data_IF_229720977488
#
_entry.id   IF_229720977488
#
_cell.length_a   1.000
_cell.length_b   1.000
_cell.length_c   1.000
_cell.angle_alpha   90.00
_cell.angle_beta   90.00
_cell.angle_gamma   90.00
#
_symmetry.space_group_name_H-M   'P 1'
#
loop_
_entity.id
_entity.type
_entity.pdbx_description
1 polymer ?
#
# COMPACT_ATOMS: atom_id res chain seq x y z
N UNK A 1 -11.74 17.83 -29.67
CA UNK A 1 -10.67 16.92 -30.57
C UNK A 1 -11.00 15.91 -29.11
N UNK A 2 -11.16 14.85 -29.16
CA UNK A 2 -11.55 13.88 -28.07
C UNK A 2 -10.47 13.18 -27.58
N UNK A 3 -10.20 12.85 -26.52
CA UNK A 3 -9.17 12.01 -25.87
C UNK A 3 -9.70 11.22 -24.38
N UNK A 4 -10.78 10.56 -24.49
CA UNK A 4 -10.91 9.57 -23.24
C UNK A 4 -10.08 8.59 -23.17
N UNK A 5 -9.29 9.07 -22.54
CA UNK A 5 -8.17 7.41 -22.00
C UNK A 5 -9.51 7.10 -20.72
N UNK A 6 -9.85 5.88 -21.46
CA UNK A 6 -10.28 5.33 -19.63
C UNK A 6 -9.12 4.39 -19.74
N UNK A 7 -8.43 4.64 -18.81
CA UNK A 7 -7.56 4.00 -18.13
C UNK A 7 -8.46 3.12 -16.79
N UNK A 8 -8.36 2.10 -17.32
CA UNK A 8 -8.94 0.95 -16.39
C UNK A 8 -8.22 0.95 -15.41
N UNK A 9 -8.62 1.34 -14.10
CA UNK A 9 -8.89 1.37 -12.71
C UNK A 9 -8.48 0.10 -12.11
N UNK A 10 -7.21 -0.19 -11.90
CA UNK A 10 -6.96 -1.36 -10.65
C UNK A 10 -7.52 -1.17 -9.53
N UNK A 11 -8.65 -2.27 -9.15
CA UNK A 11 -9.65 -1.38 -8.16
C UNK A 11 -8.76 -2.24 -7.20
N UNK A 12 -7.85 -1.50 -6.51
CA UNK A 12 -7.33 -1.07 -5.52
C UNK A 12 -8.34 -1.88 -4.42
N UNK A 13 -8.13 -3.28 -3.96
CA UNK A 13 -9.12 -3.08 -2.17
C UNK A 13 -8.80 -2.83 -1.67
N UNK A 14 -9.26 -2.37 -0.56
CA UNK A 14 -7.99 -1.92 0.76
C UNK A 14 -8.09 -3.16 1.77
N UNK A 15 -7.26 -3.23 2.41
CA UNK A 15 -6.68 -4.22 3.00
C UNK A 15 -7.06 -4.18 4.68
N UNK A 16 -7.37 -5.10 5.21
CA UNK A 16 -8.28 -4.99 6.42
C UNK A 16 -7.05 -5.30 7.71
N UNK A 17 -6.24 -4.96 8.26
CA UNK A 17 -5.59 -5.28 9.55
C UNK A 17 -6.32 -5.11 10.81
N UNK A 18 -6.35 -6.26 11.68
CA UNK A 18 -7.23 -6.95 12.71
C UNK A 18 -6.00 -7.28 14.09
N UNK A 19 -5.87 -6.56 15.29
CA UNK A 19 -5.48 -6.75 16.22
C UNK A 19 -6.10 -7.58 17.38
N UNK A 20 -5.82 -9.25 17.71
CA UNK A 20 -5.88 -9.74 18.85
C UNK A 20 -5.39 -9.81 19.99
N UNK A 21 -5.44 -9.99 21.35
CA UNK A 21 -5.12 -10.50 22.32
C UNK A 21 -5.17 -12.02 22.14
N UNK A 22 -3.88 -12.51 22.40
CA UNK A 22 -3.72 -14.34 22.48
C UNK A 22 -4.00 -14.52 23.77
N UNK A 23 -5.07 -15.41 23.73
CA UNK A 23 -5.63 -16.28 25.01
C UNK A 23 -4.79 -17.45 25.07
N UNK A 24 -4.50 -18.13 26.37
CA UNK A 24 -3.99 -19.17 26.48
C UNK A 24 -5.09 -20.60 26.35
N UNK A 25 -6.55 -19.94 27.21
CA UNK A 25 -7.12 -20.95 27.44
C UNK A 25 -8.57 -20.47 26.91
N UNK A 26 -8.90 -19.32 26.57
CA UNK A 26 -9.93 -18.66 25.67
C UNK A 26 -9.86 -18.03 24.66
N UNK A 27 -10.47 -17.99 23.61
CA UNK A 27 -10.43 -17.06 22.25
C UNK A 27 -10.30 -15.78 22.96
N UNK A 28 -9.23 -15.18 20.99
CA UNK A 28 -8.85 -14.32 21.50
C UNK A 28 -9.27 -12.83 21.27
N UNK A 29 -9.05 -12.09 22.29
CA UNK A 29 -9.79 -10.73 22.50
C UNK A 29 -9.73 -9.61 21.38
N UNK A 30 -10.63 -9.40 20.47
CA UNK A 30 -10.58 -8.22 19.42
C UNK A 30 -10.03 -6.48 20.30
N UNK A 31 -8.98 -6.73 19.74
CA UNK A 31 -8.67 -5.49 19.70
C UNK A 31 -8.40 -4.04 18.59
N UNK A 32 -9.28 -4.45 17.60
CA UNK A 32 -9.61 -3.43 16.97
C UNK A 32 -9.26 -3.66 15.61
N UNK A 33 -9.22 -2.57 14.55
CA UNK A 33 -9.13 -2.96 13.56
C UNK A 33 -8.86 -1.57 12.51
N UNK A 34 -8.08 -1.61 11.48
CA UNK A 34 -7.58 -0.43 10.26
C UNK A 34 -7.78 -1.48 8.96
N UNK A 35 -8.26 -0.04 7.90
CA UNK A 35 -8.32 -0.36 6.66
C UNK A 35 -6.65 0.66 6.26
N UNK A 36 -6.17 -0.20 5.43
CA UNK A 36 -4.94 0.43 4.50
C UNK A 36 -5.59 0.26 3.49
N UNK A 37 -5.37 1.45 2.29
CA UNK A 37 -5.79 2.07 1.04
C UNK A 37 -4.10 1.91 0.20
N UNK A 38 -4.04 0.94 -0.27
CA UNK A 38 -2.84 0.66 -1.25
C UNK A 38 -3.00 1.58 -2.95
N UNK A 39 -4.02 2.25 -3.11
CA UNK A 39 -4.29 2.87 -4.07
C UNK A 39 -2.97 4.02 -4.33
N UNK A 40 -2.57 4.43 -2.95
CA UNK A 40 -1.85 5.68 -3.46
C UNK A 40 -0.26 5.29 -3.51
N UNK A 41 0.09 4.32 -3.36
CA UNK A 41 1.57 3.42 -3.25
C UNK A 41 1.51 2.89 -4.84
N UNK A 42 0.21 2.53 -5.31
CA UNK A 42 0.62 1.97 -6.33
C UNK A 42 0.20 3.05 -7.56
N UNK A 43 -0.64 3.83 -7.29
CA UNK A 43 -0.54 5.32 -8.61
C UNK A 43 0.86 5.75 -8.84
N UNK A 44 1.75 5.75 -7.44
CA UNK A 44 3.13 6.32 -7.48
C UNK A 44 3.98 5.52 -8.16
N UNK A 45 3.60 3.78 -8.13
CA UNK A 45 4.10 3.41 -9.29
C UNK A 45 4.20 3.15 -10.49
N UNK A 46 2.67 3.42 -11.10
CA UNK A 46 2.17 3.52 -12.29
C UNK A 46 2.65 4.57 -12.75
N UNK A 47 2.68 5.95 -11.91
CA UNK A 47 3.62 6.84 -12.77
C UNK A 47 4.64 6.89 -13.37
N UNK A 48 5.10 5.64 -13.20
CA UNK A 48 6.75 5.05 -14.06
C UNK A 48 7.83 6.11 -13.70
N UNK A 49 7.72 7.17 -12.89
CA UNK A 49 8.75 7.92 -13.25
C UNK A 49 10.35 7.38 -13.00
N UNK A 50 11.00 7.82 -14.19
CA UNK A 50 12.87 7.33 -14.40
C UNK A 50 13.38 7.13 -12.73
N UNK A 51 13.64 5.84 -12.33
CA UNK A 51 14.40 6.17 -11.42
C UNK A 51 15.36 6.51 -11.00
N UNK A 52 16.24 6.96 -12.31
CA UNK A 52 17.29 7.41 -12.12
C UNK A 52 17.25 8.71 -12.15
N UNK A 53 16.27 9.57 -11.98
CA UNK A 53 15.73 10.69 -11.20
C UNK A 53 15.17 11.19 -10.17
N UNK A 54 14.89 10.26 -9.72
CA UNK A 54 14.44 10.14 -7.89
C UNK A 54 15.38 10.85 -6.97
N UNK A 55 15.68 11.52 -6.26
CA UNK A 55 16.70 11.29 -5.10
C UNK A 55 16.16 10.13 -3.77
N UNK A 56 16.93 9.59 -3.60
CA UNK A 56 16.63 8.66 -2.56
C UNK A 56 15.96 9.53 -1.11
N UNK A 57 14.74 9.24 -0.58
CA UNK A 57 13.90 9.53 0.38
C UNK A 57 12.87 11.41 -0.67
N UNK A 58 12.60 11.26 -1.78
CA UNK A 58 11.88 11.88 -2.33
C UNK A 58 10.89 11.59 -2.16
N UNK A 59 9.94 12.74 -1.77
CA UNK A 59 8.44 12.19 -1.13
C UNK A 59 7.50 12.45 -2.90
N UNK A 60 6.89 11.38 -3.29
CA UNK A 60 6.14 11.25 -4.40
C UNK A 60 4.86 11.68 -4.36
N UNK A 61 3.79 11.30 -3.49
CA UNK A 61 2.41 11.40 -2.98
C UNK A 61 2.66 11.72 -1.20
N UNK A 62 1.69 12.42 -0.60
CA UNK A 62 1.17 12.50 0.45
C UNK A 62 -0.63 12.33 0.96
N UNK A 63 -0.39 11.05 2.05
CA UNK A 63 -2.15 11.18 2.17
C UNK A 63 -2.50 12.10 3.35
N UNK A 64 -3.64 12.54 3.79
CA UNK A 64 -3.79 13.15 5.39
C UNK A 64 -5.05 12.27 5.70
N UNK A 65 -4.62 12.36 7.11
CA UNK A 65 -6.11 11.98 8.09
C UNK A 65 -6.78 12.73 7.17
N UNK A 66 -8.07 11.77 7.76
CA UNK A 66 -9.23 12.03 7.17
C UNK A 66 -10.84 11.26 8.02
N UNK A 67 -11.82 11.84 7.66
CA UNK A 67 -12.66 11.08 8.65
C UNK A 67 -13.45 10.13 7.42
N UNK A 68 -12.39 9.41 6.70
CA UNK A 68 -12.35 8.25 5.86
C UNK A 68 -11.79 7.71 5.64
N UNK A 69 -10.45 7.76 6.16
CA UNK A 69 -9.65 6.62 6.66
C UNK A 69 -8.93 6.28 7.79
N UNK A 70 -8.42 5.32 7.92
CA UNK A 70 -7.63 5.06 9.23
C UNK A 70 -6.30 5.58 9.52
N UNK A 71 -5.79 6.71 8.91
CA UNK A 71 -4.77 7.39 9.09
C UNK A 71 -4.63 8.24 10.67
N UNK A 72 -4.19 8.07 11.17
CA UNK A 72 -3.83 9.12 12.49
C UNK A 72 -2.62 10.33 12.17
N UNK A 73 -1.67 10.08 11.15
CA UNK A 73 -0.58 11.29 11.04
C UNK A 73 -0.83 10.87 9.10
N UNK A 74 -0.10 12.37 8.86
CA UNK A 74 0.29 12.39 7.41
C UNK A 74 0.91 11.33 6.66
N UNK A 75 0.80 10.08 5.98
CA UNK A 75 1.63 9.15 5.39
C UNK A 75 2.05 9.56 3.76
N UNK A 76 3.46 9.02 3.84
CA UNK A 76 4.24 9.26 2.61
C UNK A 76 4.41 8.22 1.84
N UNK A 77 4.20 8.39 0.26
CA UNK A 77 4.64 7.65 -0.63
C UNK A 77 6.62 8.26 -0.60
N UNK A 78 7.49 7.42 -0.19
CA UNK A 78 8.83 8.01 -0.96
C UNK A 78 9.54 7.08 -1.50
N UNK A 79 10.36 7.32 -2.05
CA UNK A 79 11.60 6.97 -3.28
C UNK A 79 12.49 6.63 -2.56
N UNK A 80 12.74 5.59 -1.97
CA UNK A 80 13.61 4.45 -0.72
C UNK A 80 14.43 3.63 -1.56
N UNK A 81 15.78 3.61 -1.64
CA UNK A 81 17.12 2.96 -1.63
C UNK A 81 16.53 2.10 -3.46
N UNK A 82 16.02 2.77 -4.23
CA UNK A 82 15.72 1.83 -5.65
C UNK A 82 13.97 1.23 -5.58
N UNK A 83 13.34 1.79 -4.57
CA UNK A 83 11.92 1.68 -4.46
C UNK A 83 10.93 2.35 -3.77
N UNK A 84 9.60 2.18 -4.10
CA UNK A 84 8.54 3.16 -3.50
C UNK A 84 8.24 2.40 -1.76
N UNK A 85 7.98 2.99 -1.13
CA UNK A 85 7.39 2.59 0.13
C UNK A 85 6.92 3.47 0.84
N UNK A 86 5.99 3.16 1.41
CA UNK A 86 4.83 4.29 1.75
C UNK A 86 4.84 4.07 3.97
N UNK A 87 5.19 5.07 4.56
CA UNK A 87 5.26 4.81 6.10
C UNK A 87 3.63 5.30 6.09
N UNK A 88 3.19 4.61 7.09
CA UNK A 88 1.86 4.75 7.68
C UNK A 88 1.74 4.71 9.44
N UNK A 89 0.91 5.32 9.82
CA UNK A 89 0.07 5.86 11.20
C UNK A 89 -1.55 5.38 11.46
N UNK A 90 -1.79 4.19 11.39
CA UNK A 90 -3.39 3.85 11.81
C UNK A 90 -3.94 3.75 13.10
N UNK A 91 -4.89 4.78 12.69
CA UNK A 91 -6.04 4.67 14.10
C UNK A 91 -6.76 3.78 14.06
N UNK A 92 -6.62 2.64 15.19
CA UNK A 92 -7.72 1.71 15.56
C UNK A 92 -8.89 1.86 15.79
N UNK A 93 -9.90 1.28 14.97
CA UNK A 93 -11.50 1.37 15.05
C UNK A 93 -12.08 0.45 15.78
N UNK A 94 -13.01 0.56 16.47
CA UNK A 94 -13.75 -0.65 17.17
C UNK A 94 -12.88 -1.04 18.58
N UNK A 95 -12.00 -0.03 19.05
CA UNK A 95 -11.41 0.15 20.20
C UNK A 95 -11.24 1.04 21.13
N UNK A 96 -11.18 1.17 22.15
CA UNK A 96 -11.16 2.24 23.22
C UNK A 96 -9.48 3.03 22.71
N UNK A 97 -8.55 2.56 22.26
CA UNK A 97 -7.18 2.91 21.62
C UNK A 97 -6.61 2.25 21.49
N UNK A 98 -5.48 2.80 20.40
CA UNK A 98 -4.60 1.70 19.94
C UNK A 98 -3.84 2.67 18.33
N UNK A 99 -2.79 2.09 18.11
CA UNK A 99 -2.67 2.92 17.07
C UNK A 99 -1.49 1.80 16.34
N UNK A 100 -1.39 1.34 15.29
CA UNK A 100 -0.15 0.66 14.02
C UNK A 100 0.73 1.56 13.40
N UNK A 101 1.96 1.48 13.37
CA UNK A 101 2.75 1.81 12.59
C UNK A 101 2.94 0.64 11.98
N UNK A 102 2.81 1.02 10.65
CA UNK A 102 3.34 -0.29 9.41
C UNK A 102 4.01 1.00 8.14
N UNK A 103 4.89 -0.11 7.32
CA UNK A 103 5.96 0.50 5.75
C UNK A 103 5.20 -0.60 4.76
N UNK A 104 4.37 -0.24 3.91
CA UNK A 104 3.95 -0.88 2.70
C UNK A 104 5.75 -0.64 1.98
N UNK A 105 5.76 -1.84 1.24
CA UNK A 105 7.02 -1.89 0.15
C UNK A 105 6.61 -1.91 -1.06
N UNK A 106 6.47 -1.57 -2.58
CA UNK A 106 6.34 -1.92 -3.83
C UNK A 106 7.90 -3.18 -4.03
N UNK A 107 7.18 -4.22 -4.14
CA UNK A 107 7.88 -5.39 -4.75
C UNK A 107 7.73 -6.12 -6.13
N UNK A 108 9.18 -5.61 -7.22
CA UNK A 108 8.73 -6.04 -8.59
C UNK A 108 9.22 -7.78 -8.41
N UNK A 109 8.40 -8.64 -9.17
CA UNK A 109 8.71 -9.85 -9.29
C UNK A 109 9.35 -10.32 -10.83
N UNK A 110 10.48 -10.98 -10.97
CA UNK A 110 11.09 -10.81 -12.21
C UNK A 110 9.85 -11.86 -13.17
N UNK A 111 9.79 -11.47 -14.04
CA UNK A 111 8.90 -12.41 -15.12
C UNK A 111 9.46 -13.99 -15.36
N UNK A 112 8.02 -14.64 -14.89
CA UNK A 112 8.64 -15.95 -14.10
C UNK A 112 9.01 -16.64 -15.44
N UNK A 113 9.04 -18.03 -15.77
CA UNK A 113 9.61 -18.82 -16.93
C UNK A 113 7.93 -18.59 -17.93
N UNK A 114 7.99 -17.81 -18.60
CA UNK A 114 7.29 -18.09 -19.86
C UNK A 114 6.80 -19.63 -20.42
N UNK A 115 5.93 -19.92 -21.06
CA UNK A 115 6.04 -21.13 -21.73
C UNK A 115 6.89 -20.98 -22.67
N UNK A 116 7.62 -22.28 -22.55
CA UNK A 116 8.97 -22.31 -23.75
C UNK A 116 8.24 -22.32 -24.85
N UNK A 117 8.86 -21.45 -25.78
CA UNK A 117 8.02 -21.10 -27.13
C UNK A 117 8.03 -22.15 -27.66
N UNK A 118 7.49 -22.95 -28.44
CA UNK A 118 7.05 -24.25 -29.21
C UNK A 118 7.66 -24.03 -30.81
N UNK A 119 9.19 -24.28 -30.56
CA UNK A 119 9.87 -24.22 -31.82
C UNK A 119 8.91 -25.28 -32.63
N UNK A 120 7.89 -25.15 -33.54
CA UNK A 120 7.38 -25.82 -34.94
C UNK A 120 8.70 -25.50 -35.95
N UNK A 121 9.18 -26.74 -36.36
CA UNK A 121 10.15 -27.13 -37.51
C UNK A 121 9.60 -26.89 -38.53
#
# INVERSE_FOLDING_TARGET
MARGANSDRHRSQPTTEEVFDKDTFSRDDPMGDAEVDVAPLMEAVSMNPREESLRNGAIIRSERPSARNCLADESHVCWRNGKFAQDMILRLRNVESGEIQLQLQWVNFPPGPGPAAATTR
#
